data_IF_598980609929
#
_entry.id   IF_598980609929
#
_cell.length_a   1.000
_cell.length_b   1.000
_cell.length_c   1.000
_cell.angle_alpha   90.00
_cell.angle_beta   90.00
_cell.angle_gamma   90.00
#
_symmetry.space_group_name_H-M   'P 1'
#
loop_
_entity.id
_entity.type
_entity.pdbx_description
1 polymer ?
#
# COMPACT_ATOMS: atom_id res chain seq x y z
N UNK A 1 0.59 14.43 -23.35
CA UNK A 1 0.70 15.73 -22.67
C UNK A 1 -0.08 15.98 -21.50
N UNK A 2 -0.95 15.23 -20.68
CA UNK A 2 -0.89 15.20 -19.38
C UNK A 2 0.50 14.93 -18.17
N UNK A 3 1.04 13.84 -18.95
CA UNK A 3 2.17 13.14 -17.97
C UNK A 3 3.26 14.46 -17.98
N UNK A 4 3.11 15.36 -18.94
CA UNK A 4 4.02 16.05 -18.98
C UNK A 4 3.14 17.07 -19.15
N UNK A 5 2.37 17.72 -18.53
CA UNK A 5 1.77 19.04 -17.81
C UNK A 5 1.74 18.45 -16.28
N UNK A 6 1.79 17.13 -15.76
CA UNK A 6 1.89 17.04 -13.97
C UNK A 6 3.57 17.25 -13.69
N UNK A 7 4.09 16.77 -14.62
CA UNK A 7 5.30 16.63 -14.39
C UNK A 7 6.09 18.26 -13.79
N UNK A 8 5.71 19.21 -14.57
CA UNK A 8 5.93 20.55 -14.08
C UNK A 8 4.80 21.59 -12.98
N UNK A 9 3.49 20.87 -13.15
CA UNK A 9 2.96 21.70 -12.43
C UNK A 9 2.13 20.81 -11.19
N UNK A 10 2.84 21.99 -10.18
CA UNK A 10 2.17 21.16 -9.20
C UNK A 10 0.74 20.93 -8.71
N UNK A 11 0.35 22.62 -9.15
CA UNK A 11 -0.99 22.57 -8.86
C UNK A 11 -1.90 21.73 -10.07
N UNK A 12 -1.49 21.45 -11.46
CA UNK A 12 -2.31 20.10 -12.12
C UNK A 12 -2.34 19.03 -11.67
N UNK A 13 -1.63 18.49 -10.88
CA UNK A 13 -1.51 17.26 -10.10
C UNK A 13 -2.26 17.30 -9.04
N UNK A 14 -2.41 18.41 -7.98
CA UNK A 14 -3.20 18.40 -6.76
C UNK A 14 -4.63 18.43 -7.83
N UNK A 15 -5.29 18.94 -8.41
CA UNK A 15 -6.39 19.44 -9.41
C UNK A 15 -7.24 18.16 -10.36
N UNK A 16 -6.03 17.62 -10.79
CA UNK A 16 -6.25 15.96 -11.38
C UNK A 16 -6.58 15.20 -10.03
N UNK A 17 -5.82 15.04 -9.20
CA UNK A 17 -6.21 14.18 -7.95
C UNK A 17 -7.01 13.93 -7.40
N UNK A 18 -7.99 15.30 -7.37
CA UNK A 18 -9.20 15.84 -6.98
C UNK A 18 -10.19 15.71 -7.75
N UNK A 19 -10.06 15.64 -9.19
CA UNK A 19 -10.91 15.22 -10.09
C UNK A 19 -11.18 14.03 -10.06
N UNK A 20 -10.12 13.14 -10.44
CA UNK A 20 -10.18 11.67 -10.14
C UNK A 20 -10.95 11.12 -9.00
N UNK A 21 -10.54 11.65 -7.81
CA UNK A 21 -11.03 11.24 -6.19
C UNK A 21 -12.75 11.53 -6.28
N UNK A 22 -13.08 12.85 -6.56
CA UNK A 22 -14.40 12.80 -6.68
C UNK A 22 -15.18 12.07 -7.66
N UNK A 23 -14.37 11.75 -8.81
CA UNK A 23 -15.21 10.55 -9.85
C UNK A 23 -15.58 9.17 -9.09
N UNK A 24 -14.12 8.88 -8.35
CA UNK A 24 -14.15 7.57 -7.74
C UNK A 24 -14.90 6.93 -6.52
N UNK A 25 -15.36 8.66 -6.01
CA UNK A 25 -16.66 8.73 -4.55
C UNK A 25 -18.03 9.16 -5.20
N UNK A 26 -18.14 9.36 -6.62
CA UNK A 26 -19.12 10.22 -7.23
C UNK A 26 -20.74 8.96 -6.96
N UNK A 27 -20.08 7.53 -7.08
CA UNK A 27 -21.26 6.72 -6.65
C UNK A 27 -21.76 6.36 -5.33
N UNK A 28 -21.00 6.53 -4.20
CA UNK A 28 -20.93 7.13 -3.08
C UNK A 28 -22.11 8.24 -2.45
N UNK A 29 -21.69 9.34 -3.01
CA UNK A 29 -22.58 10.69 -2.90
C UNK A 29 -23.59 10.33 -3.37
N UNK A 30 -24.11 9.66 -4.41
CA UNK A 30 -25.42 9.09 -5.63
C UNK A 30 -25.86 8.43 -4.72
N UNK A 31 -25.60 7.47 -4.26
CA UNK A 31 -26.07 6.05 -3.92
C UNK A 31 -26.61 6.18 -2.00
N UNK A 32 -25.73 6.83 -1.13
CA UNK A 32 -25.87 7.38 0.09
C UNK A 32 -26.53 8.79 0.13
N UNK A 33 -26.86 9.34 -0.55
CA UNK A 33 -27.10 10.82 -0.65
C UNK A 33 -25.68 12.20 -0.64
N UNK A 34 -26.12 13.20 -1.06
CA UNK A 34 -24.91 13.94 -0.94
C UNK A 34 -24.40 14.38 0.12
N UNK A 35 -25.44 14.80 1.67
CA UNK A 35 -25.87 15.10 2.57
C UNK A 35 -25.08 14.28 4.08
N UNK A 36 -24.76 13.00 3.30
CA UNK A 36 -24.59 12.04 4.78
C UNK A 36 -23.44 12.47 4.97
N UNK A 37 -22.61 12.05 6.18
CA UNK A 37 -21.45 12.52 6.91
C UNK A 37 -20.64 11.20 6.30
N UNK A 38 -21.14 10.05 5.73
CA UNK A 38 -20.03 8.55 5.90
C UNK A 38 -19.74 8.63 4.15
N UNK A 39 -19.97 9.10 3.08
CA UNK A 39 -19.26 9.62 1.96
C UNK A 39 -18.31 10.54 1.66
N UNK A 40 -18.65 11.71 2.83
CA UNK A 40 -17.93 12.46 2.83
C UNK A 40 -16.50 12.50 3.51
N UNK A 41 -17.04 11.85 4.82
CA UNK A 41 -15.84 10.72 5.82
C UNK A 41 -14.92 10.32 5.22
N UNK A 42 -15.13 8.91 4.14
CA UNK A 42 -14.69 8.47 3.74
C UNK A 42 -13.58 8.88 2.33
N UNK A 43 -13.98 10.30 1.80
CA UNK A 43 -13.54 10.92 0.57
C UNK A 43 -12.61 11.40 1.20
N UNK A 44 -12.58 11.80 2.87
CA UNK A 44 -11.44 12.68 3.51
C UNK A 44 -10.85 11.95 3.49
N UNK A 45 -10.59 10.84 4.00
CA UNK A 45 -9.29 10.07 4.22
C UNK A 45 -9.37 9.25 3.47
N UNK A 46 -9.55 9.34 2.60
CA UNK A 46 -8.94 8.90 1.24
C UNK A 46 -8.20 9.48 0.37
N UNK A 47 -8.16 11.05 0.48
CA UNK A 47 -7.36 12.11 0.69
C UNK A 47 -6.53 11.85 1.43
N UNK A 48 -6.79 11.96 2.47
CA UNK A 48 -5.25 12.18 3.58
C UNK A 48 -4.55 10.84 3.33
N UNK A 49 -4.67 9.43 2.93
CA UNK A 49 -4.00 8.82 2.63
C UNK A 49 -3.14 8.62 1.68
N UNK A 50 -3.63 9.29 0.58
CA UNK A 50 -2.86 9.49 -1.03
C UNK A 50 -1.97 10.92 -0.17
N UNK A 51 -2.73 12.01 0.58
CA UNK A 51 -1.61 13.08 0.58
C UNK A 51 -0.28 12.18 1.75
N UNK A 52 -0.53 11.40 2.49
CA UNK A 52 0.73 10.57 3.29
C UNK A 52 1.36 9.59 2.25
N UNK A 53 0.67 8.83 1.18
CA UNK A 53 1.46 8.52 0.54
C UNK A 53 2.61 9.08 -0.51
N UNK A 54 1.75 10.28 -0.71
CA UNK A 54 2.71 11.28 -1.77
C UNK A 54 3.84 11.72 -0.80
N UNK A 55 3.65 12.56 0.22
CA UNK A 55 4.60 12.74 1.57
C UNK A 55 5.53 11.55 1.81
N UNK A 56 5.70 10.57 1.30
CA UNK A 56 6.25 9.59 2.19
C UNK A 56 7.13 9.51 1.00
N UNK A 57 6.94 9.40 0.01
CA UNK A 57 7.28 9.19 -1.77
C UNK A 57 8.45 10.18 -1.55
N UNK A 58 7.33 11.89 -1.47
CA UNK A 58 8.64 12.67 -1.93
C UNK A 58 9.72 12.81 -0.65
N UNK A 59 9.61 12.64 0.49
CA UNK A 59 10.29 13.02 1.20
C UNK A 59 11.24 11.81 1.91
N UNK A 60 10.90 10.64 1.06
CA UNK A 60 11.91 9.38 1.01
C UNK A 60 12.59 9.27 -0.29
N UNK A 61 12.61 10.39 -1.46
CA UNK A 61 12.86 10.79 -2.65
C UNK A 61 12.99 9.16 -3.51
N UNK A 62 11.94 8.35 -3.22
CA UNK A 62 12.14 7.20 -3.90
C UNK A 62 11.62 6.92 -5.30
N UNK A 63 10.44 8.68 -5.48
CA UNK A 63 10.20 8.67 -6.81
C UNK A 63 10.04 10.25 -7.54
N UNK A 64 10.40 10.59 -8.83
CA UNK A 64 10.65 11.73 -8.54
C UNK A 64 9.02 12.23 -9.31
N UNK A 65 7.56 11.74 -9.11
CA UNK A 65 6.91 12.00 -9.55
C UNK A 65 5.64 11.62 -8.76
N UNK A 66 5.49 12.16 -6.94
CA UNK A 66 4.81 11.54 -5.91
C UNK A 66 3.33 12.23 -6.67
N UNK A 67 2.60 12.86 -7.11
CA UNK A 67 1.43 13.19 -7.10
C UNK A 67 0.93 12.01 -8.89
N UNK A 68 1.73 11.53 -9.35
CA UNK A 68 0.89 10.16 -10.54
C UNK A 68 1.06 9.28 -9.49
N UNK A 69 1.84 9.05 -8.77
CA UNK A 69 1.85 7.48 -7.87
C UNK A 69 0.79 7.86 -6.99
N UNK A 70 0.53 9.06 -6.15
CA UNK A 70 -1.03 8.83 -5.63
C UNK A 70 -1.77 9.29 -6.33
N UNK A 71 -1.98 9.18 -7.71
CA UNK A 71 -3.64 8.83 -8.06
C UNK A 71 -3.19 7.46 -8.31
N UNK A 72 -2.32 6.77 -8.77
CA UNK A 72 -2.63 5.71 -9.19
C UNK A 72 -2.95 4.67 -7.73
N UNK A 73 -2.08 5.04 -6.60
CA UNK A 73 -2.07 4.60 -5.58
C UNK A 73 -3.89 4.71 -5.26
N UNK A 74 -4.65 6.05 -5.43
CA UNK A 74 -6.51 6.46 -4.94
C UNK A 74 -6.48 5.26 -6.01
N UNK A 75 -6.82 5.25 -7.24
CA UNK A 75 -7.57 4.00 -8.30
C UNK A 75 -7.37 2.43 -7.54
N UNK A 76 -6.45 2.29 -7.15
CA UNK A 76 -6.15 0.69 -6.61
C UNK A 76 -6.83 0.99 -5.22
N UNK A 77 -7.22 2.10 -4.34
CA UNK A 77 -7.46 1.95 -3.32
C UNK A 77 -8.80 1.68 -3.48
N UNK A 78 -9.70 2.51 -3.74
CA UNK A 78 -11.14 3.21 -3.80
C UNK A 78 -11.28 2.24 -3.73
N UNK A 79 -11.55 1.49 -5.36
CA UNK A 79 -12.47 0.68 -5.64
C UNK A 79 -12.48 -0.95 -4.75
N UNK A 80 -11.62 -0.97 -3.76
CA UNK A 80 -11.23 -2.43 -3.05
C UNK A 80 -11.69 -1.73 -1.68
N UNK A 81 -11.68 -0.47 -1.45
CA UNK A 81 -13.08 -0.17 -0.35
C UNK A 81 -14.13 -0.13 0.26
N UNK A 82 -14.90 0.04 -1.20
CA UNK A 82 -16.29 -0.06 -1.60
C UNK A 82 -16.53 1.28 -0.80
N UNK A 83 -17.65 1.59 -1.14
CA UNK A 83 -18.30 2.62 -0.95
C UNK A 83 -18.59 3.19 0.43
N UNK A 84 -18.90 2.38 1.37
CA UNK A 84 -19.03 2.45 2.83
C UNK A 84 -17.44 2.74 3.79
N UNK A 85 -18.02 3.62 4.54
CA UNK A 85 -17.24 3.87 5.58
C UNK A 85 -16.60 2.44 6.46
N UNK A 86 -15.36 1.82 6.19
CA UNK A 86 -15.09 0.99 7.27
C UNK A 86 -14.51 1.35 8.46
N UNK A 87 -14.11 0.61 9.44
CA UNK A 87 -12.83 0.97 10.31
C UNK A 87 -12.04 0.64 9.89
N UNK A 88 -11.44 -0.67 8.73
CA UNK A 88 -10.70 -0.84 8.33
C UNK A 88 -9.86 -0.10 7.70
N UNK A 89 -10.31 1.30 7.26
CA UNK A 89 -9.30 2.12 6.83
C UNK A 89 -8.39 2.65 7.42
N UNK A 90 -8.49 2.64 8.39
CA UNK A 90 -7.19 2.97 9.55
C UNK A 90 -6.44 2.37 9.45
N UNK A 91 -6.15 1.17 9.03
CA UNK A 91 -4.94 -0.18 9.02
C UNK A 91 -3.86 0.90 7.57
N UNK A 92 -4.38 1.54 6.78
CA UNK A 92 -3.33 2.52 5.95
C UNK A 92 -2.38 3.17 6.70
N UNK A 93 -3.04 4.07 7.31
CA UNK A 93 -2.07 4.77 8.47
C UNK A 93 -0.93 4.54 8.67
N UNK A 94 -1.24 3.35 9.41
CA UNK A 94 -0.37 1.99 9.87
C UNK A 94 0.63 1.92 9.39
N UNK A 95 0.54 1.38 7.82
CA UNK A 95 1.12 0.84 6.60
C UNK A 95 1.97 2.27 6.37
N UNK A 96 1.46 3.11 5.95
CA UNK A 96 2.08 3.71 5.19
C UNK A 96 2.99 4.61 5.80
N UNK A 97 2.65 4.61 7.84
CA UNK A 97 4.01 5.01 8.39
C UNK A 97 4.92 4.25 9.09
N UNK A 98 4.40 2.67 8.31
CA UNK A 98 5.61 1.67 8.61
C UNK A 98 6.73 1.76 7.24
N UNK A 99 6.08 1.87 6.10
CA UNK A 99 6.49 2.11 4.99
C UNK A 99 7.60 3.07 5.37
N UNK A 100 7.28 4.39 5.63
CA UNK A 100 8.37 5.50 5.88
C UNK A 100 9.14 5.58 6.56
N UNK A 101 8.93 4.50 7.98
CA UNK A 101 10.08 4.12 8.17
C UNK A 101 11.14 3.12 8.04
N UNK A 102 10.63 2.12 7.40
CA UNK A 102 11.29 1.34 6.50
C UNK A 102 11.86 2.09 5.52
N UNK A 103 11.85 3.34 4.54
CA UNK A 103 12.76 3.73 3.98
C UNK A 103 13.83 4.68 4.46
N UNK A 104 13.63 5.42 6.15
CA UNK A 104 13.88 6.13 6.99
C UNK A 104 15.30 5.45 7.17
N UNK A 105 15.39 4.20 7.69
CA UNK A 105 15.95 3.62 8.08
C UNK A 105 17.65 3.12 7.20
N UNK A 106 17.37 3.34 5.96
CA UNK A 106 18.65 2.87 5.48
C UNK A 106 19.29 4.77 5.40
N UNK A 107 20.41 4.32 5.12
CA UNK A 107 21.46 4.78 5.42
C UNK A 107 21.94 6.42 6.63
N UNK A 108 21.19 5.87 7.76
CA UNK A 108 21.49 6.49 9.01
C UNK A 108 22.69 5.73 9.59
N UNK A 109 22.78 6.80 10.53
CA UNK A 109 23.92 5.97 11.73
C UNK A 109 23.40 5.18 12.88
N UNK A 110 22.22 5.72 12.90
CA UNK A 110 21.11 5.18 13.96
C UNK A 110 20.31 4.66 13.20
N UNK A 111 19.91 3.79 12.80
CA UNK A 111 18.72 3.15 11.96
C UNK A 111 17.52 2.60 12.81
N UNK A 112 18.00 2.36 15.14
CA UNK A 112 17.21 1.37 15.42
C UNK A 112 15.81 1.98 15.85
N UNK A 113 15.90 3.56 16.24
CA UNK A 113 14.32 4.14 16.28
C UNK A 113 13.58 3.83 15.06
N UNK A 114 14.42 3.96 13.79
CA UNK A 114 13.57 4.10 12.61
C UNK A 114 12.87 2.20 12.29
N UNK A 115 13.61 1.21 12.91
CA UNK A 115 13.53 -0.20 12.78
C UNK A 115 12.08 -0.71 13.64
N UNK A 116 12.40 -0.11 15.42
CA UNK A 116 11.54 -0.41 15.90
C UNK A 116 10.32 0.37 14.98
N UNK A 117 10.17 1.37 15.22
CA UNK A 117 9.08 2.19 14.67
C UNK A 117 7.99 1.43 13.63
N UNK A 118 8.98 1.19 12.48
CA UNK A 118 8.34 0.38 11.15
C UNK A 118 8.05 -0.72 11.39
N UNK A 119 8.23 -1.76 12.47
CA UNK A 119 7.76 -2.88 12.90
C UNK A 119 6.74 -2.61 13.83
N UNK A 120 6.60 -1.56 14.59
CA UNK A 120 5.70 -1.36 15.76
C UNK A 120 4.49 -0.95 15.00
N UNK A 121 4.50 -0.30 13.77
CA UNK A 121 3.33 0.23 12.90
C UNK A 121 2.45 -0.83 12.10
N UNK A 122 3.89 -1.61 11.20
CA UNK A 122 3.73 -3.02 11.00
C UNK A 122 2.22 -4.17 11.73
N UNK A 123 3.37 -4.49 12.97
CA UNK A 123 2.64 -4.79 13.89
C UNK A 123 1.53 -4.59 14.20
N UNK A 124 0.89 -2.92 14.58
CA UNK A 124 -0.44 -2.58 15.38
C UNK A 124 -1.42 -3.25 14.51
N UNK A 125 -0.89 -2.88 13.06
CA UNK A 125 -1.79 -2.74 11.48
C UNK A 125 -2.25 -4.52 11.45
N UNK A 126 -1.51 -5.64 11.92
CA UNK A 126 -1.90 -6.41 12.03
C UNK A 126 -2.62 -6.80 13.28
N UNK A 127 -2.96 -6.04 14.72
CA UNK A 127 -3.72 -6.22 15.74
C UNK A 127 -4.88 -5.75 15.11
N UNK A 128 -5.25 -4.76 14.49
CA UNK A 128 -6.45 -4.45 13.15
C UNK A 128 -7.29 -5.81 12.69
N UNK A 129 -5.95 -6.43 11.72
CA UNK A 129 -6.36 -7.10 11.18
C UNK A 129 -5.42 -8.64 11.13
N UNK A 130 -5.91 -9.59 11.99
CA UNK A 130 -5.00 -10.29 12.44
C UNK A 130 -4.56 -11.14 11.36
N UNK A 131 -5.21 -11.06 10.29
CA UNK A 131 -5.01 -12.05 9.29
C UNK A 131 -3.30 -11.62 8.21
N UNK A 132 -3.43 -10.56 8.89
CA UNK A 132 -2.33 -9.60 7.97
C UNK A 132 -0.89 -9.83 8.70
N UNK A 133 -0.79 -10.57 9.73
CA UNK A 133 0.28 -11.42 10.51
C UNK A 133 1.14 -12.06 9.63
N UNK A 134 1.00 -12.55 8.69
CA UNK A 134 1.36 -13.24 7.63
C UNK A 134 2.03 -12.51 6.67
N UNK A 135 2.20 -10.88 7.09
CA UNK A 135 2.93 -9.86 6.16
C UNK A 135 3.95 -9.57 7.27
N UNK A 136 4.21 -9.49 8.01
CA UNK A 136 5.50 -9.52 9.34
C UNK A 136 6.74 -9.97 8.50
N UNK A 137 6.77 -10.80 8.36
CA UNK A 137 7.92 -11.49 7.63
C UNK A 137 8.75 -10.26 6.44
N UNK A 138 7.92 -9.83 6.10
CA UNK A 138 8.12 -9.27 4.82
C UNK A 138 9.45 -8.07 5.24
N UNK A 139 9.21 -7.86 6.57
CA UNK A 139 10.25 -6.23 7.19
C UNK A 139 11.26 -7.18 7.52
N UNK A 140 11.41 -8.13 7.73
CA UNK A 140 12.60 -8.66 8.17
C UNK A 140 13.55 -8.96 7.60
N UNK A 141 12.54 -9.52 5.91
CA UNK A 141 13.46 -9.43 4.77
C UNK A 141 13.65 -8.48 4.24
N UNK A 142 13.33 -7.03 4.51
CA UNK A 142 13.71 -5.61 3.97
C UNK A 142 15.21 -5.56 4.73
N UNK A 143 15.26 -6.04 6.00
CA UNK A 143 16.62 -5.64 7.11
C UNK A 143 17.89 -6.44 6.31
N UNK A 144 17.55 -7.87 5.60
CA UNK A 144 18.47 -8.20 4.89
C UNK A 144 18.84 -7.52 4.04
N UNK A 145 18.31 -7.06 2.88
CA UNK A 145 18.30 -6.52 1.41
C UNK A 145 19.18 -5.04 2.18
N UNK A 146 18.93 -4.68 3.20
CA UNK A 146 19.41 -3.10 4.13
C UNK A 146 20.96 -3.53 3.59
N UNK A 147 21.48 -4.76 4.13
CA UNK A 147 22.66 -5.16 4.57
C UNK A 147 23.33 -5.18 6.08
N UNK A 148 22.11 -4.90 7.02
CA UNK A 148 21.69 -4.21 8.24
C UNK A 148 22.14 -5.84 9.19
N UNK A 149 23.55 -6.20 8.82
CA UNK A 149 23.30 -7.38 9.73
C UNK A 149 23.82 -7.43 11.17
N UNK A 150 23.63 -6.39 11.83
CA UNK A 150 23.40 -6.61 12.79
C UNK A 150 22.50 -6.84 14.00
N UNK A 151 23.21 -8.34 14.22
CA UNK A 151 21.63 -9.09 15.16
C UNK A 151 20.99 -7.78 16.41
N UNK A 152 21.51 -6.71 16.82
CA UNK A 152 20.74 -5.65 17.36
C UNK A 152 19.60 -5.33 16.82
N UNK A 153 19.73 -5.04 15.55
CA UNK A 153 18.54 -4.78 14.58
C UNK A 153 17.10 -5.90 14.91
N UNK A 154 17.89 -6.92 13.71
CA UNK A 154 16.78 -8.00 14.46
C UNK A 154 15.98 -8.20 15.33
N UNK A 155 16.58 -8.06 16.72
CA UNK A 155 15.90 -8.08 18.43
C UNK A 155 14.93 -6.75 17.97
N UNK A 156 15.86 -5.61 17.71
CA UNK A 156 14.67 -4.42 17.59
C UNK A 156 13.48 -4.50 17.16
N UNK A 157 13.78 -5.42 15.70
CA UNK A 157 12.67 -5.26 15.18
C UNK A 157 11.63 -6.53 15.65
N UNK A 158 11.88 -7.23 16.30
CA UNK A 158 11.28 -8.71 17.07
C UNK A 158 10.53 -7.66 18.22
N UNK A 159 11.25 -7.10 18.83
CA UNK A 159 10.95 -5.82 19.95
C UNK A 159 9.55 -5.16 19.26
N UNK A 160 9.55 -4.29 18.53
CA UNK A 160 8.92 -3.54 17.84
C UNK A 160 7.45 -4.13 17.21
N UNK A 161 7.36 -5.48 16.75
CA UNK A 161 6.72 -6.26 16.58
C UNK A 161 5.91 -6.79 17.69
N UNK A 162 6.17 -7.10 18.55
CA UNK A 162 5.94 -7.69 20.11
C UNK A 162 4.78 -6.93 21.03
N UNK A 163 5.74 -5.38 20.62
CA UNK A 163 5.07 -4.10 21.83
C UNK A 163 3.81 -4.11 21.21
N UNK A 164 2.94 -4.06 20.35
CA UNK A 164 1.18 -3.65 19.53
C UNK A 164 0.31 -5.38 20.53
N UNK A 165 1.57 -6.33 20.37
CA UNK A 165 0.45 -7.62 21.09
C UNK A 165 0.47 -7.30 22.80
N UNK A 166 1.62 -7.09 23.05
CA UNK A 166 2.39 -6.88 24.77
C UNK A 166 1.32 -5.68 25.35
N UNK A 167 1.00 -4.63 24.51
CA UNK A 167 -0.63 -3.73 24.69
C UNK A 167 -1.82 -4.24 24.68
N UNK A 168 -2.08 -4.92 23.75
CA UNK A 168 -3.21 -5.85 23.62
C UNK A 168 -3.58 -6.57 24.62
N UNK A 169 -2.35 -7.50 25.47
CA UNK A 169 -2.41 -8.27 26.60
C UNK A 169 -2.50 -7.27 27.94
N UNK A 170 -1.99 -6.78 27.84
CA UNK A 170 -2.13 -5.30 29.41
C UNK A 170 -3.33 -4.73 29.17
N UNK A 171 -3.99 -4.61 27.81
CA UNK A 171 -5.33 -4.02 27.91
C UNK A 171 -6.43 -5.50 28.23
N UNK A 172 -6.39 -6.37 27.92
CA UNK A 172 -7.18 -7.46 28.03
C UNK A 172 -7.11 -8.18 29.44
N UNK A 173 -6.22 -7.97 30.32
CA UNK A 173 -5.65 -8.20 31.78
C UNK A 173 -6.37 -7.22 32.51
N UNK A 174 -5.95 -5.95 32.10
CA UNK A 174 -7.08 -4.69 32.62
C UNK A 174 -8.81 -4.93 32.67
N UNK A 175 -9.25 -5.02 31.34
CA UNK A 175 -10.66 -5.31 31.10
C UNK A 175 -11.30 -6.65 31.33
N UNK A 176 -10.49 -7.41 31.73
CA UNK A 176 -11.20 -8.77 32.00
C UNK A 176 -11.67 -9.62 30.70
N UNK A 177 -11.76 -9.00 29.48
CA UNK A 177 -12.07 -9.61 27.98
C UNK A 177 -10.71 -10.32 27.53
N UNK A 178 -11.22 -11.31 26.69
CA UNK A 178 -10.24 -12.16 25.92
C UNK A 178 -10.20 -11.62 24.46
N UNK A 179 -9.70 -10.43 24.61
CA UNK A 179 -9.71 -9.85 23.07
C UNK A 179 -8.26 -10.14 22.30
N UNK A 180 -6.99 -11.01 23.28
CA UNK A 180 -5.72 -11.33 22.36
C UNK A 180 -6.14 -12.61 21.68
N UNK A 181 -6.56 -13.50 22.95
CA UNK A 181 -7.55 -15.06 22.26
C UNK A 181 -8.08 -14.95 21.35
N UNK A 182 -9.13 -14.10 21.34
CA UNK A 182 -9.89 -13.51 19.75
C UNK A 182 -9.70 -13.55 18.58
N UNK A 183 -8.19 -12.40 18.68
CA UNK A 183 -7.36 -11.90 17.79
C UNK A 183 -6.63 -13.00 16.86
N UNK A 184 -6.00 -13.94 18.10
CA UNK A 184 -4.87 -14.90 17.71
C UNK A 184 -5.98 -16.21 16.72
N UNK A 185 -7.20 -16.02 17.67
CA UNK A 185 -8.27 -17.14 17.00
C UNK A 185 -8.98 -16.69 15.35
N UNK A 186 -8.77 -15.29 15.37
CA UNK A 186 -9.13 -15.09 14.05
C UNK A 186 -7.84 -15.19 13.53
N UNK A 187 -6.58 -15.39 13.35
CA UNK A 187 -5.74 -15.75 12.28
C UNK A 187 -5.96 -17.03 11.26
N UNK A 188 -6.78 -17.11 10.60
CA UNK A 188 -6.77 -18.49 9.72
C UNK A 188 -5.32 -18.66 8.74
N UNK A 189 -5.35 -20.09 9.36
CA UNK A 189 -4.40 -20.71 8.59
C UNK A 189 -4.92 -21.07 7.22
N UNK A 190 -3.95 -20.87 6.28
CA UNK A 190 -4.36 -21.13 5.05
C UNK A 190 -4.73 -22.09 4.37
N UNK A 191 -5.25 -23.14 4.86
CA UNK A 191 -5.54 -24.95 4.27
C UNK A 191 -6.65 -24.63 3.57
N UNK A 192 -7.55 -23.52 3.15
CA UNK A 192 -8.67 -23.89 2.72
C UNK A 192 -9.01 -22.67 1.05
N UNK A 193 -7.51 -22.07 1.04
CA UNK A 193 -7.55 -21.19 0.07
C UNK A 193 -8.28 -21.06 -1.64
N UNK A 194 -8.50 -22.44 -1.84
CA UNK A 194 -8.79 -22.44 -3.26
C UNK A 194 -10.28 -22.65 -3.43
N UNK A 195 -11.47 -23.15 -2.79
CA UNK A 195 -12.63 -22.97 -2.86
C UNK A 195 -13.27 -21.95 -2.81
N UNK A 196 -12.92 -20.88 -2.84
CA UNK A 196 -14.11 -19.32 -3.12
C UNK A 196 -13.39 -18.61 -4.04
N UNK A 197 -13.23 -18.53 -4.77
CA UNK A 197 -12.26 -18.16 -6.17
C UNK A 197 -13.84 -17.25 -6.52
N UNK A 198 -14.92 -18.13 -6.07
CA UNK A 198 -16.03 -16.98 -6.80
C UNK A 198 -16.77 -15.67 -6.40
N UNK A 199 -16.16 -15.62 -5.19
CA UNK A 199 -16.75 -14.68 -4.45
C UNK A 199 -16.33 -13.16 -4.76
N UNK A 200 -14.64 -13.13 -5.17
CA UNK A 200 -14.22 -11.77 -5.80
C UNK A 200 -14.80 -11.35 -6.57
N UNK A 201 -15.36 -9.44 -6.40
CA UNK A 201 -15.55 -9.09 -7.35
C UNK A 201 -14.51 -9.14 -8.48
N UNK A 202 -15.26 -9.60 -9.80
CA UNK A 202 -14.01 -9.62 -10.76
C UNK A 202 -13.60 -8.38 -11.12
N UNK A 203 -13.58 -7.49 -11.18
CA UNK A 203 -13.76 -5.81 -12.00
C UNK A 203 -12.27 -5.28 -10.53
N UNK A 204 -12.42 -4.94 -9.40
CA UNK A 204 -11.24 -4.92 -8.54
C UNK A 204 -10.15 -5.89 -8.30
N UNK A 205 -10.28 -6.89 -9.01
CA UNK A 205 -9.42 -7.89 -8.90
C UNK A 205 -8.56 -7.91 -10.51
N UNK A 206 -9.09 -7.82 -11.80
CA UNK A 206 -8.74 -7.37 -12.68
C UNK A 206 -7.89 -6.50 -12.70
N UNK A 207 -8.56 -4.83 -12.15
CA UNK A 207 -7.70 -4.12 -12.14
C UNK A 207 -6.43 -4.54 -11.29
N UNK A 208 -6.02 -4.88 -10.21
CA UNK A 208 -4.93 -5.60 -9.22
C UNK A 208 -4.01 -6.33 -10.19
N UNK A 209 -4.81 -7.28 -10.88
CA UNK A 209 -3.94 -8.09 -11.92
C UNK A 209 -3.01 -7.50 -12.62
N UNK A 210 -3.95 -6.24 -13.66
CA UNK A 210 -3.45 -5.44 -14.49
C UNK A 210 -1.92 -4.48 -13.95
N UNK A 211 -2.30 -3.82 -12.84
CA UNK A 211 -1.30 -3.62 -12.22
C UNK A 211 -0.35 -3.75 -11.77
N UNK A 212 -0.61 -5.23 -11.29
CA UNK A 212 0.77 -6.22 -10.79
C UNK A 212 1.31 -6.75 -12.03
N UNK A 213 0.79 -6.67 -13.51
CA UNK A 213 1.18 -7.25 -14.53
C UNK A 213 2.73 -6.19 -15.08
N UNK A 214 1.76 -4.52 -14.81
CA UNK A 214 2.55 -3.16 -15.34
C UNK A 214 3.79 -3.33 -14.14
N UNK A 215 3.73 -3.32 -12.87
CA UNK A 215 4.59 -3.60 -11.99
C UNK A 215 5.73 -4.64 -12.47
N UNK A 216 5.34 -6.11 -13.13
CA UNK A 216 6.61 -6.70 -13.16
C UNK A 216 7.17 -6.56 -14.39
N UNK A 217 6.66 -5.64 -15.18
CA UNK A 217 7.15 -5.57 -16.44
C UNK A 217 8.21 -4.24 -16.62
N UNK A 218 7.67 -3.26 -15.25
CA UNK A 218 8.48 -2.35 -14.63
C UNK A 218 9.61 -2.77 -14.27
N UNK A 219 9.85 -3.74 -13.08
CA UNK A 219 10.76 -4.54 -12.76
C UNK A 219 12.22 -5.23 -13.74
N UNK A 220 11.24 -5.69 -14.87
CA UNK A 220 12.33 -6.30 -15.86
C UNK A 220 12.63 -5.66 -16.41
N UNK A 221 12.02 -3.96 -17.06
CA UNK A 221 12.83 -2.88 -17.71
C UNK A 221 13.58 -2.41 -16.86
N UNK A 222 13.66 -2.33 -15.88
CA UNK A 222 14.31 -1.59 -14.97
C UNK A 222 15.25 -1.83 -14.80
N UNK A 223 15.96 -2.95 -15.32
CA UNK A 223 17.87 -3.60 -15.29
C UNK A 223 18.73 -2.20 -15.61
N UNK A 224 18.27 -1.48 -16.58
CA UNK A 224 18.95 -0.33 -17.13
C UNK A 224 19.12 0.76 -16.41
N UNK A 225 17.21 1.33 -16.11
CA UNK A 225 17.21 2.14 -15.16
C UNK A 225 17.83 2.07 -13.52
N UNK A 226 17.82 1.03 -13.07
CA UNK A 226 18.44 0.67 -12.18
C UNK A 226 20.00 1.19 -11.70
N UNK A 227 20.96 1.00 -12.91
CA UNK A 227 22.53 1.64 -13.11
C UNK A 227 22.76 2.83 -13.07
N UNK A 228 21.55 3.74 -13.85
CA UNK A 228 21.50 5.38 -13.47
C UNK A 228 21.01 5.77 -12.57
N UNK A 229 20.59 4.87 -11.08
CA UNK A 229 19.83 5.72 -9.90
C UNK A 229 21.69 5.95 -8.99
N UNK A 230 21.26 6.74 -7.98
CA UNK A 230 22.06 6.82 -6.78
C UNK A 230 22.34 5.47 -6.34
N UNK A 231 22.97 5.30 -5.04
CA UNK A 231 23.43 4.14 -4.13
C UNK A 231 21.92 3.50 -3.33
N UNK A 232 21.58 4.91 -3.48
CA UNK A 232 20.63 5.17 -2.16
C UNK A 232 19.31 4.96 -2.66
N UNK A 233 19.12 5.48 -3.59
CA UNK A 233 17.36 5.37 -4.74
C UNK A 233 17.19 3.42 -4.71
N UNK A 234 18.57 2.88 -5.60
CA UNK A 234 18.46 1.81 -5.77
C UNK A 234 18.29 0.67 -4.77
N UNK A 235 18.81 0.87 -3.16
CA UNK A 235 18.64 -0.24 -2.53
C UNK A 235 17.31 0.20 -2.24
N UNK A 236 16.82 1.14 -2.02
CA UNK A 236 15.26 1.70 -1.53
C UNK A 236 14.05 0.66 -2.54
N UNK A 237 14.79 0.98 -4.22
CA UNK A 237 14.25 0.28 -4.98
C UNK A 237 13.91 -1.11 -5.03
N UNK A 238 15.10 -1.44 -4.78
CA UNK A 238 15.28 -2.97 -4.30
C UNK A 238 14.58 -3.60 -3.07
N UNK A 239 14.66 -2.61 -1.71
CA UNK A 239 13.71 -3.27 -1.11
C UNK A 239 12.42 -3.29 -0.89
N UNK A 240 11.60 -2.23 -2.03
CA UNK A 240 10.15 -2.52 -2.52
C UNK A 240 10.02 -3.04 -3.72
N UNK A 241 11.19 -3.88 -4.26
CA UNK A 241 10.53 -4.93 -5.32
C UNK A 241 10.45 -6.10 -4.57
N UNK A 242 11.20 -6.59 -3.14
CA UNK A 242 10.94 -7.83 -2.39
C UNK A 242 9.77 -7.55 -1.80
N UNK A 243 9.42 -6.27 -1.10
CA UNK A 243 8.03 -6.07 -0.30
C UNK A 243 7.11 -6.27 -1.41
N UNK A 244 7.13 -5.94 -2.26
CA UNK A 244 6.05 -5.73 -3.95
C UNK A 244 5.86 -7.79 -3.88
N UNK A 245 7.26 -8.51 -4.38
CA UNK A 245 6.95 -10.03 -4.77
C UNK A 245 6.33 -10.55 -3.12
N UNK A 246 6.88 -10.17 -1.90
CA UNK A 246 6.23 -10.80 -1.40
C UNK A 246 4.71 -10.97 -1.10
N UNK A 247 4.25 -9.68 -0.87
CA UNK A 247 2.92 -9.42 -0.76
C UNK A 247 2.34 -9.83 -2.21
N UNK A 248 2.64 -9.69 -3.15
CA UNK A 248 1.90 -10.15 -4.42
C UNK A 248 1.64 -12.14 -3.95
N UNK A 249 2.82 -12.40 -3.60
CA UNK A 249 3.22 -13.90 -2.87
C UNK A 249 1.51 -14.33 -2.02
N UNK A 250 1.57 -13.34 -1.10
CA UNK A 250 0.68 -13.23 0.48
C UNK A 250 -0.76 -13.41 -0.47
N UNK A 251 -1.11 -12.31 -1.18
CA UNK A 251 -2.17 -12.20 -1.57
C UNK A 251 -2.81 -12.80 -2.93
N UNK A 252 -1.93 -13.93 -3.50
CA UNK A 252 -1.84 -15.10 -4.75
C UNK A 252 -2.30 -16.33 -3.34
N UNK A 253 -1.79 -16.45 -1.93
CA UNK A 253 -2.00 -17.61 -1.15
C UNK A 253 -3.39 -17.29 -0.55
N UNK A 254 -3.59 -15.46 -0.29
CA UNK A 254 -4.96 -15.79 0.73
C UNK A 254 -6.27 -15.46 -0.26
N UNK A 255 -5.68 -15.37 -1.67
CA UNK A 255 -6.63 -15.32 -3.07
C UNK A 255 -8.11 -16.50 -2.40
N UNK A 256 -9.01 -15.80 -2.01
CA UNK A 256 -10.95 -16.38 -2.05
C UNK A 256 -11.25 -16.54 -0.41
N UNK A 257 -10.07 -16.16 0.05
CA UNK A 257 -10.94 -16.07 2.05
C UNK A 257 -10.90 -14.64 2.88
N UNK A 258 -9.77 -13.90 1.67
CA UNK A 258 -9.67 -12.73 2.89
C UNK A 258 -10.25 -11.64 2.38
N UNK A 259 -10.92 -10.87 3.18
CA UNK A 259 -11.76 -9.33 2.83
C UNK A 259 -10.36 -8.63 1.74
N UNK A 260 -11.82 -7.55 0.99
CA UNK A 260 -10.47 -6.81 0.36
C UNK A 260 -9.84 -5.92 1.09
N UNK A 261 -9.67 -5.73 1.99
CA UNK A 261 -8.73 -5.19 2.95
C UNK A 261 -7.39 -5.77 3.08
N UNK A 262 -7.02 -7.18 2.67
CA UNK A 262 -5.96 -7.60 3.04
C UNK A 262 -5.08 -7.40 1.81
N UNK A 263 -5.14 -7.02 0.93
CA UNK A 263 -4.75 -6.58 -0.29
C UNK A 263 -3.64 -4.90 -0.11
N UNK A 264 -4.08 -4.18 0.91
CA UNK A 264 -4.05 -3.03 0.81
C UNK A 264 -2.55 -2.74 1.64
N UNK A 265 -1.78 -3.32 1.48
CA UNK A 265 -0.16 -3.33 1.67
C UNK A 265 0.14 -3.40 0.52
N UNK A 266 -0.21 -4.28 -0.28
CA UNK A 266 0.65 -4.30 -1.69
C UNK A 266 0.23 -3.05 -2.91
N UNK A 267 -1.30 -2.39 -2.11
CA UNK A 267 -1.20 -1.42 -3.05
C UNK A 267 0.08 -0.01 -3.34
N UNK A 268 0.79 -0.04 -2.27
CA UNK A 268 1.75 1.03 -2.04
C UNK A 268 2.96 0.95 -3.47
N UNK A 269 3.28 -0.61 -3.11
CA UNK A 269 4.45 -1.12 -3.67
C UNK A 269 4.05 -1.42 -5.01
N UNK A 270 2.59 -1.40 -5.35
CA UNK A 270 2.10 -1.27 -6.83
C UNK A 270 2.07 -0.32 -7.62
N UNK A 271 1.43 0.56 -6.41
CA UNK A 271 1.68 2.42 -7.04
C UNK A 271 3.16 2.60 -8.15
N UNK A 272 3.99 2.58 -7.33
CA UNK A 272 5.26 2.64 -6.88
C UNK A 272 6.42 2.46 -8.39
N UNK A 273 5.76 0.73 -8.94
CA UNK A 273 6.38 0.27 -10.27
C UNK A 273 5.40 0.35 -11.28
N UNK A 274 3.93 0.57 -11.41
CA UNK A 274 3.36 1.22 -11.94
C UNK A 274 3.46 2.71 -12.04
N UNK A 275 4.33 3.48 -11.53
CA UNK A 275 4.48 4.48 -11.63
C UNK A 275 5.65 4.68 -12.67
N UNK A 276 7.09 3.88 -11.91
CA UNK A 276 8.22 3.82 -12.93
C UNK A 276 7.57 3.44 -14.12
N UNK A 277 6.47 2.09 -14.64
CA UNK A 277 6.57 2.08 -15.59
C UNK A 277 6.17 3.07 -16.87
N UNK A 278 5.30 3.85 -16.35
CA UNK A 278 4.34 5.35 -17.95
C UNK A 278 5.33 5.82 -17.32
N UNK A 279 6.62 6.38 -16.26
CA UNK A 279 7.16 7.68 -16.43
C UNK A 279 8.37 7.19 -17.38
N UNK A 280 8.74 5.64 -17.22
CA UNK A 280 9.91 5.32 -17.93
C UNK A 280 9.90 4.83 -19.56
N UNK A 281 8.53 4.14 -19.85
CA UNK A 281 8.03 4.39 -21.05
C UNK A 281 8.60 5.33 -22.24
N UNK A 282 9.43 4.68 -23.01
CA UNK A 282 9.59 5.63 -24.54
C UNK A 282 8.69 6.66 -24.68
N UNK A 283 7.38 5.60 -25.46
CA UNK A 283 6.56 6.09 -26.12
C UNK A 283 5.65 6.72 -25.49
N UNK A 284 5.49 8.88 -25.84
CA UNK A 284 4.65 9.37 -24.98
C UNK A 284 3.14 9.29 -25.03
N UNK A 285 2.67 8.25 -26.37
CA UNK A 285 1.55 7.59 -26.81
C UNK A 285 0.69 6.72 -25.39
N UNK A 286 1.99 5.65 -25.60
CA UNK A 286 1.79 4.58 -24.72
C UNK A 286 1.90 4.96 -23.04
N UNK A 287 2.66 5.87 -22.78
CA UNK A 287 2.55 6.48 -21.24
C UNK A 287 0.85 6.79 -21.28
N UNK A 288 0.76 7.94 -21.83
CA UNK A 288 -0.56 8.75 -21.82
C UNK A 288 -1.78 7.27 -21.18
N UNK A 289 -1.89 6.42 -22.56
CA UNK A 289 -2.54 5.09 -22.81
C UNK A 289 -2.65 4.30 -21.51
N UNK A 290 -1.90 4.11 -20.84
CA UNK A 290 -1.83 3.62 -19.41
C UNK A 290 -2.02 4.14 -18.91
N UNK A 291 -1.87 5.55 -18.25
CA UNK A 291 -2.21 5.99 -16.99
C UNK A 291 -3.96 6.40 -17.30
N UNK A 292 -4.19 6.38 -18.85
CA UNK A 292 -5.81 6.65 -19.01
C UNK A 292 -6.78 5.44 -18.58
N UNK A 293 -6.16 4.59 -19.22
CA UNK A 293 -6.72 2.86 -19.01
C UNK A 293 -6.77 2.73 -17.24
N UNK A 294 -5.37 2.97 -16.42
CA UNK A 294 -5.62 2.62 -15.26
C UNK A 294 -6.87 3.58 -14.11
N UNK A 295 -6.83 4.74 -14.68
CA UNK A 295 -7.95 5.26 -14.09
C UNK A 295 -9.78 4.77 -14.57
N UNK A 296 -9.62 4.87 -15.96
CA UNK A 296 -10.76 3.80 -16.49
C UNK A 296 -11.47 3.00 -15.92
N UNK A 297 -10.52 1.87 -16.04
CA UNK A 297 -10.34 0.56 -15.45
C UNK A 297 -10.83 0.68 -13.94
N UNK A 298 -10.08 1.69 -12.59
CA UNK A 298 -10.69 2.06 -11.74
C UNK A 298 -11.94 2.67 -11.48
N UNK A 299 -12.43 3.62 -12.20
CA UNK A 299 -13.77 3.78 -12.52
C UNK A 299 -14.92 3.09 -12.68
N UNK A 300 -14.41 2.34 -13.62
CA UNK A 300 -15.40 1.10 -13.72
C UNK A 300 -15.63 -0.11 -13.28
N UNK A 301 -14.54 -0.23 -12.17
CA UNK A 301 -14.82 -0.79 -11.34
C UNK A 301 -15.48 -0.24 -9.50
N UNK A 302 -15.56 0.94 -9.90
CA UNK A 302 -16.32 1.12 -9.10
C UNK A 302 -17.59 1.26 -9.09
N UNK A 303 -18.03 1.40 -10.58
CA UNK A 303 -19.51 2.20 -11.01
C UNK A 303 -20.34 1.00 -11.34
N UNK A 304 -19.56 -0.23 -11.71
CA UNK A 304 -20.28 -1.41 -11.60
C UNK A 304 -20.89 -1.81 -10.31
#
# INVERSE_FOLDING_TARGET
MFIKLSKNNLLFQFGLLILVSLILWGKAFVSEGFFNGTGWGGWAVSLLMVAGACYVVQRQQVSRNPGIQGIIFLCLMVPHLGTAYTPQIWVYPLFLLSFYYTFNMYGKENPYPDVFNAAFFWSAATVFFPDLFFTLPCLLIVLLVYAVGNWHMWLTSITGMGTPYLILAAIDFLSGQNLLAQNMAQIQVFGHAISHLSEISILPGVLLLFCVILSTLSLISSRQFMQDLEMIERRKSSAMAIMFFYLVLFVLLSAGKLPPAHRFPLFFPTAFFCTKCIIYTRQSVLKETLFILIIALSVWAVWL
#
